data_IF_033497817012
#
_entry.id   IF_033497817012
#
_cell.length_a   1.000
_cell.length_b   1.000
_cell.length_c   1.000
_cell.angle_alpha   90.00
_cell.angle_beta   90.00
_cell.angle_gamma   90.00
#
_symmetry.space_group_name_H-M   'P 1'
#
loop_
_entity.id
_entity.type
_entity.pdbx_description
1 polymer ?
#
# COMPACT_ATOMS: atom_id res chain seq x y z
N UNK A 1 -17.43 6.86 3.66
CA UNK A 1 -16.10 6.62 4.70
C UNK A 1 -16.09 5.32 5.74
N UNK A 2 -16.82 5.75 6.76
CA UNK A 2 -17.18 5.22 7.61
C UNK A 2 -17.65 3.20 7.31
N UNK A 3 -18.59 3.36 5.89
CA UNK A 3 -18.80 2.36 5.53
C UNK A 3 -18.02 1.09 5.00
N UNK A 4 -17.14 2.30 4.41
CA UNK A 4 -16.08 1.64 3.68
C UNK A 4 -14.98 1.08 4.30
N UNK A 5 -14.96 1.90 5.71
CA UNK A 5 -14.08 0.89 6.73
C UNK A 5 -14.43 -0.10 7.44
N UNK A 6 -15.62 -0.02 7.35
CA UNK A 6 -16.95 -1.35 8.53
C UNK A 6 -16.40 -2.38 7.39
N UNK A 7 -15.57 -2.92 7.34
CA UNK A 7 -14.52 -4.28 7.00
C UNK A 7 -13.52 -4.42 7.59
N UNK A 8 -13.40 -6.30 7.44
CA UNK A 8 -12.28 -6.86 8.30
C UNK A 8 -11.05 -7.06 7.17
N UNK A 9 -11.22 -6.14 5.83
CA UNK A 9 -10.49 -6.18 4.82
C UNK A 9 -10.11 -4.50 4.57
N UNK A 10 -9.00 -4.41 3.80
CA UNK A 10 -8.16 -3.13 3.74
C UNK A 10 -7.12 -3.15 2.38
N UNK A 11 -7.33 -3.84 1.11
CA UNK A 11 -6.70 -4.33 0.27
C UNK A 11 -6.68 -3.18 -0.54
N UNK A 12 -7.57 -2.87 -1.65
CA UNK A 12 -7.56 -0.99 -2.35
C UNK A 12 -9.38 -0.82 -2.59
N UNK A 13 -8.75 0.42 -2.75
CA UNK A 13 -10.15 1.17 -2.67
C UNK A 13 -10.23 2.47 -4.33
N UNK A 14 -11.46 2.71 -4.60
CA UNK A 14 -11.45 3.94 -5.57
C UNK A 14 -12.38 4.92 -5.56
N UNK A 15 -12.13 6.39 -5.30
CA UNK A 15 -12.08 7.60 -4.52
C UNK A 15 -13.09 7.90 -6.76
N UNK A 16 -14.16 8.13 -6.77
CA UNK A 16 -14.75 9.04 -7.64
C UNK A 16 -15.23 10.26 -7.67
N UNK A 17 -14.78 11.18 -7.80
CA UNK A 17 -15.16 12.24 -7.64
C UNK A 17 -14.08 13.96 -8.65
N UNK A 18 -15.26 14.84 -8.85
CA UNK A 18 -14.43 16.35 -9.10
C UNK A 18 -13.80 17.14 -8.10
N UNK A 19 -14.30 16.86 -7.20
CA UNK A 19 -13.58 17.71 -6.16
C UNK A 19 -12.36 17.02 -5.27
N UNK A 20 -11.68 18.46 -5.87
CA UNK A 20 -9.91 17.81 -5.02
C UNK A 20 -9.81 17.56 -3.72
N UNK A 21 -10.70 18.12 -2.78
CA UNK A 21 -10.24 18.37 -1.54
C UNK A 21 -11.06 17.28 -1.15
N UNK A 22 -12.83 16.59 -1.62
CA UNK A 22 -13.12 15.54 -1.02
C UNK A 22 -12.14 14.20 -1.48
N UNK A 23 -11.70 14.45 -2.75
CA UNK A 23 -10.10 13.59 -3.26
C UNK A 23 -9.26 12.95 -1.83
N UNK A 24 -8.77 14.17 -1.83
CA UNK A 24 -7.60 14.38 -0.15
C UNK A 24 -7.91 13.70 0.64
N UNK A 25 -9.58 14.49 0.95
CA UNK A 25 -9.97 14.03 2.60
C UNK A 25 -10.32 12.26 2.53
N UNK A 26 -10.72 12.39 1.00
CA UNK A 26 -11.21 10.49 1.34
C UNK A 26 -10.18 9.50 1.13
N UNK A 27 -8.96 9.71 0.16
CA UNK A 27 -7.70 8.86 0.59
C UNK A 27 -6.94 9.07 1.83
N UNK A 28 -6.73 10.22 2.37
CA UNK A 28 -6.19 9.83 3.89
C UNK A 28 -6.99 8.83 4.88
N UNK A 29 -8.28 8.80 4.49
CA UNK A 29 -8.97 8.92 5.35
C UNK A 29 -9.86 7.02 5.81
N UNK A 30 -9.47 6.63 4.34
CA UNK A 30 -9.50 5.27 3.62
C UNK A 30 -8.72 4.20 4.43
N UNK A 31 -9.09 3.59 5.35
CA UNK A 31 -7.98 2.52 5.46
C UNK A 31 -7.92 1.70 4.42
N UNK A 32 -7.46 1.74 3.41
CA UNK A 32 -6.98 0.68 2.21
C UNK A 32 -5.29 0.76 1.95
N UNK A 33 -4.65 -0.12 1.18
CA UNK A 33 -3.00 0.12 1.27
C UNK A 33 -3.46 0.48 -0.07
N UNK A 34 -3.91 0.49 -1.33
CA UNK A 34 -3.74 1.17 -2.68
C UNK A 34 -4.81 1.75 -3.00
N UNK A 35 -5.11 2.83 -2.80
CA UNK A 35 -6.40 4.42 -3.14
C UNK A 35 -6.09 4.96 -4.50
N UNK A 36 -7.23 4.90 -5.13
CA UNK A 36 -6.81 5.25 -6.85
C UNK A 36 -8.00 6.62 -6.35
N UNK A 37 -7.95 7.54 -7.73
CA UNK A 37 -9.18 8.35 -7.85
C UNK A 37 -9.44 8.63 -9.09
N UNK A 38 -10.58 8.76 -9.32
CA UNK A 38 -10.99 8.47 -10.75
C UNK A 38 -10.62 7.32 -11.61
N UNK A 39 -9.84 5.97 -10.82
CA UNK A 39 -9.06 5.14 -11.45
C UNK A 39 -9.62 3.74 -10.98
N UNK A 40 -9.73 2.93 -11.70
CA UNK A 40 -9.65 1.30 -11.03
C UNK A 40 -8.13 0.44 -12.34
N UNK A 41 -7.45 0.82 -11.78
CA UNK A 41 -6.50 0.32 -12.59
C UNK A 41 -5.92 -0.87 -12.06
N UNK A 42 -5.22 -2.24 -12.82
CA UNK A 42 -4.63 -3.16 -12.33
C UNK A 42 -3.16 -2.82 -11.95
N UNK A 43 -2.98 -3.21 -11.29
CA UNK A 43 -1.62 -3.21 -10.03
C UNK A 43 -0.34 -3.62 -11.11
N UNK A 44 0.68 -2.06 -11.27
CA UNK A 44 1.62 -2.14 -12.36
C UNK A 44 2.90 -3.01 -11.82
N UNK A 45 3.68 -3.25 -12.39
CA UNK A 45 5.31 -3.46 -12.17
C UNK A 45 5.96 -1.83 -11.26
N UNK A 46 6.66 -1.59 -10.68
CA UNK A 46 7.12 -0.52 -9.77
C UNK A 46 5.91 -0.06 -8.67
N UNK A 47 4.54 -0.12 -9.01
CA UNK A 47 3.91 0.19 -7.78
C UNK A 47 3.91 -0.94 -6.35
N UNK A 48 3.93 -0.02 -4.97
CA UNK A 48 3.92 -0.62 -3.99
C UNK A 48 2.39 -1.36 -4.01
N UNK A 49 2.25 -2.01 -4.12
CA UNK A 49 1.16 -3.07 -3.62
C UNK A 49 0.50 -4.19 -2.63
N UNK A 50 -0.17 -4.08 -1.93
CA UNK A 50 -0.44 -4.65 -0.59
C UNK A 50 -1.62 -4.36 0.60
N UNK A 51 -2.31 -4.89 1.00
CA UNK A 51 -3.32 -4.38 1.83
C UNK A 51 -3.38 -3.89 3.19
N UNK A 52 -4.42 -3.16 3.55
CA UNK A 52 -3.74 -3.29 5.31
C UNK A 52 -5.52 -4.43 6.03
N UNK A 53 -5.47 -4.37 7.21
CA UNK A 53 -5.67 -5.49 8.25
C UNK A 53 -6.20 -6.64 7.99
N UNK A 54 -6.96 -7.35 7.72
CA UNK A 54 -6.78 -8.65 7.36
C UNK A 54 -6.19 -8.96 5.54
N UNK A 55 -6.06 -8.24 5.01
CA UNK A 55 -5.75 -7.78 3.37
C UNK A 55 -4.18 -8.46 3.50
N UNK A 56 -3.66 -8.53 4.35
CA UNK A 56 -2.11 -8.78 4.59
C UNK A 56 -1.38 -8.32 4.93
N UNK A 57 0.04 -9.00 5.06
CA UNK A 57 1.01 -7.76 5.71
C UNK A 57 1.96 -7.67 4.63
N UNK A 58 2.53 -6.82 4.68
CA UNK A 58 3.86 -5.92 4.01
C UNK A 58 3.53 -5.82 2.21
N UNK A 59 4.25 -5.65 1.00
CA UNK A 59 3.84 -5.37 0.02
C UNK A 59 4.30 -6.25 -1.12
N UNK A 60 4.31 -5.84 -2.14
CA UNK A 60 4.62 -6.33 -3.43
C UNK A 60 4.91 -5.61 -5.11
N UNK A 61 5.24 -6.11 -6.06
CA UNK A 61 5.06 -5.38 -6.95
C UNK A 61 6.27 -4.24 -7.19
N UNK A 62 6.91 -3.90 -6.18
CA UNK A 62 7.81 -2.79 -6.61
C UNK A 62 9.20 -3.38 -5.93
N UNK A 63 10.21 -2.75 -6.52
CA UNK A 63 11.90 -3.24 -6.36
C UNK A 63 11.81 -2.83 -4.69
N UNK A 64 11.51 -2.15 -4.13
CA UNK A 64 11.14 -1.56 -2.90
C UNK A 64 10.85 -2.68 -1.88
N UNK A 65 9.89 -3.55 -2.38
CA UNK A 65 8.96 -4.40 -1.77
C UNK A 65 9.62 -5.71 -1.92
N UNK A 66 10.23 -5.95 -3.01
CA UNK A 66 11.43 -7.00 -3.18
C UNK A 66 12.15 -7.34 -2.56
N UNK A 67 12.98 -6.43 -2.44
CA UNK A 67 14.25 -6.32 -1.52
C UNK A 67 13.94 -6.46 0.17
N UNK A 68 12.49 -5.91 0.71
CA UNK A 68 12.45 -5.87 2.06
C UNK A 68 12.52 -7.59 2.16
N UNK A 69 11.22 -7.96 1.43
CA UNK A 69 10.73 -8.94 1.97
C UNK A 69 11.19 -10.42 1.16
N UNK A 70 12.49 -10.11 0.13
CA UNK A 70 13.24 -11.31 -0.27
C UNK A 70 14.55 -10.82 -0.07
N UNK A 71 15.16 -10.83 0.45
CA UNK A 71 16.25 -10.14 0.79
C UNK A 71 16.73 -10.50 2.27
N UNK A 72 17.77 -10.05 2.56
CA UNK A 72 18.50 -10.41 4.33
C UNK A 72 19.67 -9.48 4.53
N UNK A 73 19.66 -8.52 5.14
CA UNK A 73 20.68 -7.61 5.89
C UNK A 73 21.89 -8.75 6.66
N UNK A 74 23.00 -8.43 6.24
CA UNK A 74 24.01 -9.02 6.85
C UNK A 74 25.20 -8.17 7.58
N UNK A 75 25.04 -8.15 8.70
CA UNK A 75 26.43 -6.90 9.28
C UNK A 75 27.60 -7.62 9.46
N UNK A 76 28.71 -7.40 9.18
CA UNK A 76 29.56 -7.99 9.63
C UNK A 76 31.19 -7.05 9.81
N UNK A 77 31.18 -6.76 11.35
CA UNK A 77 32.80 -6.52 11.70
C UNK A 77 33.44 -7.58 11.78
N UNK A 78 34.69 -6.78 11.30
CA UNK A 78 36.15 -7.90 11.21
C UNK A 78 37.46 -6.53 11.78
N UNK A 79 37.67 -7.14 13.45
CA UNK A 79 39.06 -6.95 13.78
C UNK A 79 40.33 -7.48 13.02
N UNK A 80 41.14 -7.22 12.33
CA UNK A 80 42.14 -8.04 12.19
C UNK A 80 43.49 -7.81 12.86
N UNK A 81 44.00 -6.77 13.72
CA UNK A 81 44.67 -6.60 14.71
C UNK A 81 44.46 -6.09 15.97
#
# INVERSE_FOLDING_TARGET
IAMANDTVYGLAASVWTNDMKAALQAVHRLEAGFVQVNQNVVVQPTLPYGGFKQSGLGKEASLDAMLEHFTRRKTIILNMT
#
